data_IF_515909782942
#
_entry.id   IF_515909782942
#
_cell.length_a   1.000
_cell.length_b   1.000
_cell.length_c   1.000
_cell.angle_alpha   90.00
_cell.angle_beta   90.00
_cell.angle_gamma   90.00
#
_symmetry.space_group_name_H-M   'P 1'
#
loop_
_entity.id
_entity.type
_entity.pdbx_description
1 polymer ?
#
# COMPACT_ATOMS: atom_id res chain seq x y z
N UNK A 1 -17.93 8.73 -11.34
CA UNK A 1 -17.07 7.17 -11.82
C UNK A 1 -15.42 8.18 -11.74
N UNK A 2 -15.44 9.30 -12.07
CA UNK A 2 -14.15 10.16 -12.82
C UNK A 2 -13.17 9.88 -12.02
N UNK A 3 -13.65 10.14 -10.09
CA UNK A 3 -12.38 9.79 -8.96
C UNK A 3 -11.76 8.70 -9.03
N UNK A 4 -12.64 7.70 -9.12
CA UNK A 4 -12.06 6.33 -8.93
C UNK A 4 -11.62 5.57 -9.90
N UNK A 5 -11.89 6.06 -11.34
CA UNK A 5 -11.24 5.81 -12.77
C UNK A 5 -9.85 6.37 -12.49
N UNK A 6 -9.39 7.81 -12.22
CA UNK A 6 -8.45 8.48 -11.96
C UNK A 6 -7.55 8.10 -10.59
N UNK A 7 -7.94 7.30 -9.36
CA UNK A 7 -7.30 7.09 -8.46
C UNK A 7 -6.72 5.49 -8.75
N UNK A 8 -7.57 4.68 -9.35
CA UNK A 8 -7.57 3.34 -9.85
C UNK A 8 -6.41 3.39 -10.80
N UNK A 9 -6.31 4.08 -12.18
CA UNK A 9 -5.24 4.40 -12.71
C UNK A 9 -3.62 4.91 -12.19
N UNK A 10 -4.05 5.92 -11.45
CA UNK A 10 -2.57 6.07 -10.39
C UNK A 10 -2.00 5.03 -9.94
N UNK A 11 -2.95 4.40 -9.03
CA UNK A 11 -2.84 2.99 -8.01
C UNK A 11 -1.87 2.21 -9.04
N UNK A 12 -2.30 2.17 -10.13
CA UNK A 12 -1.76 1.03 -10.90
C UNK A 12 -0.44 0.92 -11.40
N UNK A 13 -0.10 2.56 -11.61
CA UNK A 13 1.29 3.13 -12.04
C UNK A 13 2.47 3.20 -10.93
N UNK A 14 1.81 3.19 -9.74
CA UNK A 14 2.26 3.35 -8.44
C UNK A 14 2.57 2.18 -8.64
N UNK A 15 1.81 1.06 -8.46
CA UNK A 15 2.22 -0.66 -7.79
C UNK A 15 3.45 -1.44 -8.88
N UNK A 16 2.88 -0.69 -10.36
CA UNK A 16 4.16 -1.17 -11.30
C UNK A 16 5.41 -0.65 -11.15
N UNK A 17 5.51 0.75 -10.59
CA UNK A 17 6.67 1.53 -10.56
C UNK A 17 7.22 0.59 -9.00
N UNK A 18 6.71 0.40 -8.39
CA UNK A 18 7.38 -0.41 -6.99
C UNK A 18 7.83 -1.37 -7.06
N UNK A 19 6.65 -2.31 -7.56
CA UNK A 19 7.31 -3.59 -8.41
C UNK A 19 8.47 -3.61 -8.77
N UNK A 20 8.90 -2.96 -9.77
CA UNK A 20 10.34 -2.70 -10.33
C UNK A 20 11.63 -2.30 -9.69
N UNK A 21 11.48 -1.89 -8.54
CA UNK A 21 11.98 -0.87 -7.10
C UNK A 21 13.15 -1.83 -6.00
N UNK A 22 14.14 -1.33 -6.34
CA UNK A 22 14.98 -2.84 -6.16
C UNK A 22 14.95 -2.75 -4.24
N UNK A 23 14.54 -1.34 -3.63
CA UNK A 23 13.90 -1.16 -1.90
C UNK A 23 13.03 -1.72 -1.98
N UNK A 24 12.31 -2.22 -2.78
CA UNK A 24 11.06 -2.67 -2.64
C UNK A 24 10.94 -4.59 -2.21
N UNK A 25 10.56 -5.20 -1.53
CA UNK A 25 10.23 -6.68 -1.33
C UNK A 25 9.28 -7.60 -1.73
N UNK A 26 8.13 -6.55 -1.28
CA UNK A 26 6.77 -6.91 -1.61
C UNK A 26 5.79 -5.99 -2.12
N UNK A 27 5.11 -6.02 -3.26
CA UNK A 27 3.84 -4.47 -3.11
C UNK A 27 2.60 -5.96 -3.21
N UNK A 28 1.53 -5.31 -2.33
CA UNK A 28 0.40 -6.02 -2.13
C UNK A 28 -0.85 -4.87 -2.95
N UNK A 29 -1.19 -5.52 -4.43
CA UNK A 29 -2.29 -4.69 -5.16
C UNK A 29 -2.75 -5.62 -5.91
N UNK A 30 -4.47 -5.63 -6.07
CA UNK A 30 -4.95 -6.83 -6.61
C UNK A 30 -5.21 -6.67 -8.15
N UNK A 31 -4.56 -5.34 -8.29
CA UNK A 31 -4.53 -5.46 -10.17
C UNK A 31 -3.02 -5.89 -10.37
N UNK A 32 -2.22 -6.35 -10.14
CA UNK A 32 -0.89 -6.82 -10.49
C UNK A 32 -1.41 -8.14 -10.28
N UNK A 33 -0.74 -8.85 -11.59
CA UNK A 33 -0.88 -10.17 -12.08
C UNK A 33 -0.43 -11.37 -11.37
N UNK A 34 0.82 -10.98 -10.53
CA UNK A 34 1.08 -11.68 -9.27
C UNK A 34 1.00 -11.55 -7.70
N UNK A 35 -0.69 -10.72 -7.97
CA UNK A 35 -1.27 -11.01 -6.98
C UNK A 35 -1.74 -12.19 -6.47
N UNK A 36 -1.76 -13.09 -5.63
CA UNK A 36 -2.64 -14.16 -4.95
C UNK A 36 -3.85 -14.31 -5.53
N UNK A 37 -4.35 -12.60 -4.90
CA UNK A 37 -6.01 -12.98 -5.10
C UNK A 37 -6.38 -12.15 -6.65
N UNK A 38 -5.66 -12.01 -7.43
CA UNK A 38 -5.76 -11.50 -8.30
C UNK A 38 -7.23 -11.99 -9.27
N UNK A 39 -7.36 -13.06 -9.64
CA UNK A 39 -8.01 -13.56 -10.27
C UNK A 39 -9.59 -13.80 -9.39
N UNK A 40 -9.53 -13.56 -8.57
CA UNK A 40 -10.76 -13.95 -7.31
C UNK A 40 -11.34 -11.92 -7.26
N UNK A 41 -10.30 -11.19 -7.50
CA UNK A 41 -10.75 -10.02 -6.89
C UNK A 41 -11.43 -9.18 -8.49
N UNK A 42 -10.56 -9.74 -9.89
CA UNK A 42 -11.61 -9.30 -10.60
C UNK A 42 -12.97 -10.08 -10.91
N UNK A 43 -13.01 -11.44 -10.59
CA UNK A 43 -14.25 -11.57 -10.95
C UNK A 43 -15.49 -10.90 -9.69
N UNK A 44 -14.89 -10.10 -8.86
CA UNK A 44 -16.38 -9.50 -7.63
C UNK A 44 -16.07 -8.08 -8.10
N UNK A 45 -15.25 -7.53 -8.57
CA UNK A 45 -15.02 -6.08 -8.76
C UNK A 45 -14.45 -5.71 -10.15
N UNK A 46 -15.53 -4.19 -10.76
CA UNK A 46 -15.35 -3.77 -11.69
C UNK A 46 -13.75 -2.94 -11.79
N UNK A 47 -12.75 -3.06 -11.03
CA UNK A 47 -11.20 -2.47 -10.92
C UNK A 47 -10.77 -3.19 -9.91
N UNK A 48 -9.42 -2.60 -9.79
CA UNK A 48 -8.45 -2.98 -8.47
C UNK A 48 -8.06 -1.75 -7.35
N UNK A 49 -9.08 -0.67 -7.48
CA UNK A 49 -9.21 -0.18 -6.33
C UNK A 49 -7.73 0.53 -6.38
N UNK A 50 -7.85 1.55 -5.33
CA UNK A 50 -6.85 2.70 -5.10
C UNK A 50 -5.76 2.52 -4.22
N UNK A 51 -5.89 1.68 -3.45
CA UNK A 51 -4.90 1.58 -2.51
C UNK A 51 -4.06 0.60 -2.74
N UNK A 52 -2.99 0.92 -2.62
CA UNK A 52 -0.91 -0.17 -2.70
C UNK A 52 -0.30 0.22 -1.47
N UNK A 53 -0.30 -1.08 -0.77
CA UNK A 53 0.56 -1.58 0.09
C UNK A 53 1.81 -1.68 -0.58
N UNK A 54 2.97 -1.99 0.32
CA UNK A 54 4.46 -2.47 0.17
C UNK A 54 5.09 -2.64 0.86
N UNK A 55 5.79 -3.17 0.80
CA UNK A 55 7.22 -3.53 1.96
C UNK A 55 8.93 -3.30 1.75
N UNK A 56 9.30 -3.16 2.53
CA UNK A 56 11.06 -2.96 2.14
C UNK A 56 11.59 -3.23 3.00
N UNK A 57 11.20 -4.72 3.55
CA UNK A 57 11.89 -5.18 4.74
C UNK A 57 13.29 -4.99 5.62
N UNK A 58 12.85 -3.27 5.40
CA UNK A 58 13.62 -2.54 6.67
C UNK A 58 12.51 -1.52 7.09
N UNK A 59 12.45 -1.07 8.55
CA UNK A 59 11.46 0.01 9.25
C UNK A 59 11.96 1.44 8.47
N UNK A 60 13.61 1.31 8.89
CA UNK A 60 14.38 2.28 8.39
C UNK A 60 14.13 3.19 7.28
N UNK A 61 14.50 2.20 6.24
CA UNK A 61 13.94 2.33 4.83
C UNK A 61 12.36 2.84 4.92
N UNK A 62 11.51 2.18 5.06
CA UNK A 62 10.10 2.13 4.83
C UNK A 62 9.58 3.65 5.95
N UNK A 63 10.40 4.05 7.11
CA UNK A 63 10.27 5.63 7.75
C UNK A 63 10.58 6.48 6.54
N UNK A 64 11.74 6.10 6.50
CA UNK A 64 12.52 7.29 5.61
C UNK A 64 11.79 7.83 4.19
N UNK A 65 10.97 6.61 3.34
CA UNK A 65 10.16 6.89 2.50
C UNK A 65 8.92 7.49 3.07
N UNK A 66 8.34 7.35 3.42
CA UNK A 66 7.10 8.04 4.32
C UNK A 66 7.44 9.41 4.67
N UNK A 67 8.77 9.98 5.67
CA UNK A 67 9.11 11.25 5.71
C UNK A 67 9.80 12.03 4.49
N UNK A 68 10.15 11.32 3.57
CA UNK A 68 10.63 11.75 1.96
C UNK A 68 9.43 12.36 1.26
N UNK A 69 8.09 11.76 1.57
CA UNK A 69 7.28 11.80 0.83
C UNK A 69 7.02 13.35 0.57
N UNK A 70 6.98 14.41 -0.33
CA UNK A 70 6.53 15.56 -0.27
C UNK A 70 4.94 16.15 -0.46
N UNK A 71 4.59 15.21 -1.58
CA UNK A 71 3.30 14.82 -2.47
C UNK A 71 2.29 14.19 -1.13
N UNK A 72 2.79 13.36 0.03
CA UNK A 72 1.63 12.23 0.36
C UNK A 72 1.84 12.96 1.69
N UNK A 73 0.54 13.20 2.08
CA UNK A 73 0.19 13.71 3.60
C UNK A 73 -0.11 12.21 4.34
N UNK A 74 1.10 12.75 5.58
CA UNK A 74 1.18 11.15 6.68
C UNK A 74 -0.62 11.27 7.21
N UNK A 75 -1.25 10.20 7.37
CA UNK A 75 -2.31 10.24 7.86
C UNK A 75 -2.60 8.38 8.40
N UNK A 76 -3.97 8.43 8.80
CA UNK A 76 -4.45 7.18 9.08
C UNK A 76 -5.73 7.08 8.39
N UNK A 77 -5.48 8.02 7.37
CA UNK A 77 -7.63 7.78 7.00
C UNK A 77 -7.22 7.85 5.51
N UNK A 78 -7.63 7.40 4.29
CA UNK A 78 -7.77 7.15 2.94
C UNK A 78 -8.91 7.25 2.45
N UNK A 79 -8.92 7.10 1.09
CA UNK A 79 -9.94 7.78 0.33
C UNK A 79 -10.81 9.40 -0.26
N UNK A 80 -9.38 9.90 0.36
CA UNK A 80 -9.51 11.72 0.17
C UNK A 80 -9.18 11.73 -1.60
N UNK A 81 -9.56 13.50 -2.01
CA UNK A 81 -8.20 12.99 -3.51
C UNK A 81 -7.32 13.41 -3.29
N UNK A 82 -6.45 13.90 -1.81
CA UNK A 82 -5.11 14.17 -1.78
C UNK A 82 -4.27 12.47 -1.81
N UNK A 83 -3.18 12.59 -1.97
CA UNK A 83 -2.06 11.12 -2.13
C UNK A 83 -1.96 11.41 -0.35
N UNK A 84 -2.10 9.92 0.13
CA UNK A 84 -2.13 10.02 1.64
C UNK A 84 -1.07 8.34 1.64
N UNK A 85 -0.14 8.59 2.30
CA UNK A 85 0.89 7.69 3.04
C UNK A 85 0.47 7.51 4.74
N UNK A 86 1.34 6.04 5.03
CA UNK A 86 0.89 5.77 6.61
C UNK A 86 1.86 4.46 6.37
N UNK A 87 3.04 4.35 7.85
CA UNK A 87 3.37 3.19 8.25
C UNK A 87 2.61 2.69 9.21
N UNK A 88 1.53 1.48 9.13
CA UNK A 88 0.59 0.73 10.15
C UNK A 88 1.41 0.76 11.40
N UNK A 89 2.53 -0.22 11.60
CA UNK A 89 2.89 -0.62 12.54
C UNK A 89 3.61 0.54 13.74
N UNK A 90 3.36 1.52 13.34
CA UNK A 90 4.16 3.27 14.06
C UNK A 90 2.86 3.85 14.59
N UNK A 91 1.80 3.80 13.87
CA UNK A 91 0.55 4.55 13.86
C UNK A 91 -1.01 3.71 13.97
N UNK A 92 -1.38 3.08 13.30
CA UNK A 92 -2.78 2.30 13.24
C UNK A 92 -3.19 1.25 14.03
N UNK A 93 -1.55 0.65 13.98
CA UNK A 93 -1.28 -0.89 14.12
C UNK A 93 -0.78 -0.87 15.60
N UNK A 94 -0.32 0.53 15.88
CA UNK A 94 0.94 0.85 17.32
C UNK A 94 0.30 -0.36 17.82
N UNK A 95 -0.83 -0.19 18.44
CA UNK A 95 -1.42 -0.84 19.93
C UNK A 95 -2.04 -2.08 19.97
N UNK A 96 -1.61 -2.89 18.94
CA UNK A 96 -1.72 -4.16 19.03
C UNK A 96 0.16 -4.78 19.04
N UNK A 97 -0.08 -5.81 20.37
CA UNK A 97 1.49 -5.89 20.39
C UNK A 97 2.23 -6.56 19.10
N UNK A 98 3.16 -6.66 19.22
CA UNK A 98 4.36 -6.81 18.27
C UNK A 98 4.63 -8.46 17.37
N UNK A 99 4.39 -9.13 18.92
CA UNK A 99 3.79 -11.09 19.05
C UNK A 99 2.81 -10.97 18.22
N UNK A 100 1.88 -10.12 18.11
CA UNK A 100 0.16 -10.67 17.40
C UNK A 100 0.58 -9.99 15.75
N UNK A 101 1.20 -8.54 15.99
CA UNK A 101 1.46 -8.48 14.47
C UNK A 101 2.01 -9.26 13.76
N UNK A 102 2.62 -9.67 14.11
CA UNK A 102 3.71 -10.60 13.28
C UNK A 102 3.18 -12.10 12.92
N UNK A 103 2.35 -12.56 14.20
CA UNK A 103 1.40 -14.06 13.79
C UNK A 103 0.39 -13.53 12.91
N UNK A 104 0.17 -11.98 12.66
CA UNK A 104 -0.91 -11.84 11.61
C UNK A 104 -0.53 -11.71 10.53
N UNK A 105 1.12 -11.62 10.01
CA UNK A 105 1.39 -10.91 8.62
C UNK A 105 1.87 -9.36 8.90
N UNK A 106 1.73 -8.77 9.82
CA UNK A 106 2.25 -7.02 9.93
C UNK A 106 3.06 -7.42 10.55
N UNK A 107 4.55 -7.63 9.80
CA UNK A 107 5.72 -7.35 10.07
C UNK A 107 5.64 -5.44 10.50
N UNK A 108 7.10 -5.48 11.23
CA UNK A 108 7.26 -3.92 11.62
C UNK A 108 7.84 -2.90 10.30
#
# INVERSE_FOLDING_TARGET
ALRMERQQRNAWRLAEFLSRHPLVTRVNYPGLAAHPGHALHMAQAAGPGSIVSFETGSVDASKAIVEAANLFSVTVSFGSTNSLISLPCFMSHASIPADVRAARGLPD
#
